data_IF_437457926137
#
_entry.id   IF_437457926137
#
_cell.length_a   1.000
_cell.length_b   1.000
_cell.length_c   1.000
_cell.angle_alpha   90.00
_cell.angle_beta   90.00
_cell.angle_gamma   90.00
#
_symmetry.space_group_name_H-M   'P 1'
#
loop_
_entity.id
_entity.type
_entity.pdbx_description
1 polymer ?
#
# COMPACT_ATOMS: atom_id res chain seq x y z
N UNK A 1 -12.26 15.99 -15.29
CA UNK A 1 -12.27 16.65 -13.76
C UNK A 1 -12.88 16.35 -12.63
N UNK A 2 -13.68 16.42 -12.54
CA UNK A 2 -15.10 16.22 -11.44
C UNK A 2 -14.75 14.51 -10.68
N UNK A 3 -14.99 13.42 -11.92
CA UNK A 3 -14.03 12.21 -11.19
C UNK A 3 -13.05 11.90 -10.47
N UNK A 4 -11.77 12.95 -11.17
CA UNK A 4 -10.70 12.61 -10.33
C UNK A 4 -11.03 13.35 -8.75
N UNK A 5 -11.48 14.42 -8.91
CA UNK A 5 -11.60 15.16 -7.47
C UNK A 5 -12.31 14.08 -6.53
N UNK A 6 -13.21 13.57 -7.08
CA UNK A 6 -14.23 12.64 -5.83
C UNK A 6 -13.01 11.26 -5.26
N UNK A 7 -12.25 10.79 -6.18
CA UNK A 7 -11.37 9.28 -5.98
C UNK A 7 -10.39 10.23 -5.23
N UNK A 8 -9.74 11.23 -5.68
CA UNK A 8 -8.76 12.05 -4.80
C UNK A 8 -9.24 12.40 -3.03
N UNK A 9 -10.74 12.58 -3.15
CA UNK A 9 -11.11 13.16 -1.77
C UNK A 9 -11.82 11.48 -0.95
N UNK A 10 -11.89 10.46 -1.69
CA UNK A 10 -11.95 9.12 -0.94
C UNK A 10 -10.79 8.80 -0.62
N UNK A 11 -9.62 8.86 -1.72
CA UNK A 11 -8.37 8.14 -1.01
C UNK A 11 -7.61 8.59 0.13
N UNK A 12 -8.27 9.83 0.50
CA UNK A 12 -7.43 10.64 1.52
C UNK A 12 -8.08 9.87 2.75
N UNK A 13 -9.48 9.47 2.78
CA UNK A 13 -10.29 8.70 3.48
C UNK A 13 -9.90 7.13 4.27
N UNK A 14 -9.22 7.02 3.50
CA UNK A 14 -9.08 5.47 3.61
C UNK A 14 -8.44 5.07 5.12
N UNK A 15 -9.14 4.76 5.76
CA UNK A 15 -8.42 4.33 7.35
C UNK A 15 -8.85 4.92 8.95
N UNK A 16 -9.70 6.06 8.39
CA UNK A 16 -10.27 7.12 8.75
C UNK A 16 -11.41 6.39 10.13
N UNK A 17 -11.72 5.41 10.11
CA UNK A 17 -13.36 4.40 10.30
C UNK A 17 -13.15 3.94 11.38
N UNK A 18 -13.18 3.95 12.53
CA UNK A 18 -12.89 3.07 13.70
C UNK A 18 -14.47 2.30 14.30
N UNK A 19 -14.63 1.94 15.15
CA UNK A 19 -15.76 0.76 15.38
C UNK A 19 -15.28 -0.02 16.72
N UNK A 20 -16.41 0.04 17.51
CA UNK A 20 -16.50 -1.50 18.59
C UNK A 20 -16.86 -2.65 18.33
N UNK A 21 -17.54 -2.78 17.03
CA UNK A 21 -17.87 -4.19 16.38
C UNK A 21 -17.50 -4.20 14.89
N UNK A 22 -17.53 -5.59 14.33
CA UNK A 22 -16.85 -5.38 12.91
C UNK A 22 -18.26 -5.05 12.19
N UNK A 23 -19.23 -5.49 12.97
CA UNK A 23 -20.41 -5.08 11.48
C UNK A 23 -20.76 -3.32 11.67
N UNK A 24 -20.49 -3.21 12.38
CA UNK A 24 -20.95 -1.49 12.39
C UNK A 24 -21.57 -0.59 13.37
N UNK A 25 -22.56 0.36 13.65
CA UNK A 25 -22.27 1.20 12.82
C UNK A 25 -20.98 1.95 12.83
N UNK A 26 -19.90 2.26 11.58
CA UNK A 26 -19.27 3.07 11.91
C UNK A 26 -18.93 4.39 11.64
N UNK A 27 -18.51 5.15 11.94
CA UNK A 27 -18.18 6.04 12.76
C UNK A 27 -17.20 6.89 12.08
N UNK A 28 -16.69 8.08 11.69
CA UNK A 28 -15.49 8.58 10.90
C UNK A 28 -15.29 9.72 12.55
N UNK A 29 -13.76 8.89 12.62
CA UNK A 29 -13.58 9.49 14.00
C UNK A 29 -12.98 11.07 13.55
N UNK A 30 -12.17 11.11 12.62
CA UNK A 30 -12.36 12.77 12.14
C UNK A 30 -13.16 13.41 11.36
N UNK A 31 -13.98 14.99 11.42
CA UNK A 31 -14.79 15.12 10.56
C UNK A 31 -14.04 15.42 8.58
N UNK A 32 -13.01 14.67 8.04
CA UNK A 32 -12.05 14.89 7.38
C UNK A 32 -11.24 13.00 7.33
N UNK A 33 -10.00 13.63 6.32
CA UNK A 33 -9.47 12.36 6.34
C UNK A 33 -8.26 12.38 7.56
N UNK A 34 -7.61 11.64 8.32
CA UNK A 34 -6.95 11.09 9.18
C UNK A 34 -5.79 11.81 9.18
N UNK A 35 -5.30 11.79 8.21
CA UNK A 35 -3.76 12.70 7.59
C UNK A 35 -4.03 12.88 6.14
N UNK A 36 -3.46 14.69 6.19
CA UNK A 36 -3.36 15.10 4.96
C UNK A 36 -1.68 15.38 4.15
N UNK A 37 -0.79 14.41 3.44
CA UNK A 37 0.28 15.02 2.92
C UNK A 37 0.26 15.43 1.67
N UNK A 38 -0.89 16.31 0.80
CA UNK A 38 -0.53 17.13 0.22
C UNK A 38 -0.67 16.10 -1.45
N UNK A 39 -1.03 14.98 -1.14
CA UNK A 39 -0.82 13.58 -2.05
C UNK A 39 -1.93 12.82 -2.16
N UNK A 40 -2.65 12.01 -3.39
CA UNK A 40 -3.63 10.52 -3.04
C UNK A 40 -3.25 9.71 -2.87
N UNK A 41 -3.17 9.25 -1.59
CA UNK A 41 -2.96 7.88 -1.18
C UNK A 41 -4.31 6.67 -0.56
N UNK A 42 -3.96 5.74 -1.15
CA UNK A 42 -4.70 4.31 -1.34
C UNK A 42 -3.90 3.29 -0.86
N UNK A 43 -5.53 2.61 -0.38
CA UNK A 43 -4.98 1.20 0.22
C UNK A 43 -4.26 0.56 1.56
N UNK A 44 -4.99 1.49 2.66
CA UNK A 44 -4.64 1.84 4.09
C UNK A 44 -4.25 0.42 4.26
N UNK A 45 -3.73 -0.45 5.30
CA UNK A 45 -3.12 -1.16 5.90
C UNK A 45 -2.59 -1.16 7.36
N UNK A 46 -3.37 -1.18 8.33
CA UNK A 46 -2.30 -1.35 9.66
C UNK A 46 -2.02 -2.84 10.14
N UNK A 47 -0.68 -2.58 10.60
CA UNK A 47 -0.32 -3.35 11.57
C UNK A 47 -0.02 -2.74 13.05
N UNK A 48 -0.50 -3.84 13.52
CA UNK A 48 -0.21 -3.87 15.26
C UNK A 48 0.70 -5.02 16.07
N UNK A 49 1.60 -4.43 16.31
CA UNK A 49 2.39 -5.73 16.76
C UNK A 49 3.46 -4.42 18.20
N UNK A 50 4.91 -5.28 18.05
CA UNK A 50 5.13 -5.08 19.66
C UNK A 50 6.02 -3.74 19.65
N UNK A 51 6.26 -3.59 18.66
CA UNK A 51 6.96 -2.31 17.97
C UNK A 51 6.54 -1.18 17.97
N UNK A 52 5.09 -1.16 18.01
CA UNK A 52 3.80 0.06 17.62
C UNK A 52 2.67 -0.43 16.68
N UNK A 53 2.25 0.59 16.54
CA UNK A 53 1.45 0.85 15.48
C UNK A 53 1.81 1.18 14.39
N UNK A 54 1.38 0.81 12.91
CA UNK A 54 2.05 1.25 11.31
C UNK A 54 0.94 0.85 10.33
N UNK A 55 1.02 2.56 9.84
CA UNK A 55 -0.62 2.65 9.12
C UNK A 55 0.60 2.17 7.50
N UNK A 56 0.57 1.16 7.15
CA UNK A 56 0.96 1.12 5.43
C UNK A 56 0.18 1.61 4.17
N UNK A 57 0.81 2.11 3.14
CA UNK A 57 -0.59 2.71 2.44
C UNK A 57 0.59 2.89 1.06
N UNK A 58 -0.27 2.91 -0.11
CA UNK A 58 0.40 3.04 -1.69
C UNK A 58 -0.01 4.83 -1.71
N UNK A 59 1.07 5.45 -1.90
CA UNK A 59 1.07 6.83 -2.77
C UNK A 59 0.80 6.21 -4.02
N UNK A 60 0.02 7.70 -4.34
CA UNK A 60 -1.13 6.27 -5.66
C UNK A 60 0.37 7.35 -7.03
N UNK A 61 -0.06 6.83 -7.96
CA UNK A 61 1.31 6.82 -9.63
C UNK A 61 0.15 8.55 -10.25
N UNK A 62 -0.98 8.72 -9.71
CA UNK A 62 -1.94 9.70 -10.44
C UNK A 62 -1.23 11.12 -10.48
N UNK A 63 -0.51 11.18 -9.63
CA UNK A 63 0.49 12.71 -9.42
C UNK A 63 2.27 12.08 -8.86
N UNK A 64 2.55 10.91 -8.64
CA UNK A 64 3.97 10.59 -7.90
C UNK A 64 4.25 10.31 -9.38
N UNK A 65 5.71 11.29 -10.49
CA UNK A 65 6.51 11.11 -11.16
C UNK A 65 7.93 11.27 -10.73
N UNK A 66 8.39 10.19 -11.29
CA UNK A 66 9.99 9.22 -10.98
C UNK A 66 10.53 9.46 -12.26
N UNK A 67 11.37 10.39 -12.30
CA UNK A 67 11.96 10.42 -13.35
C UNK A 67 11.11 10.17 -14.92
N UNK A 68 10.38 10.70 -14.69
CA UNK A 68 9.22 11.08 -15.76
C UNK A 68 8.21 10.10 -16.02
N UNK A 69 7.88 9.36 -15.27
CA UNK A 69 7.46 8.03 -14.83
C UNK A 69 6.21 7.78 -13.86
N UNK A 70 5.07 7.83 -13.98
CA UNK A 70 3.99 7.88 -13.26
C UNK A 70 4.40 6.41 -12.22
N UNK A 71 4.43 6.76 -11.20
CA UNK A 71 5.26 5.50 -10.30
C UNK A 71 4.67 5.66 -8.68
N UNK A 72 3.69 4.80 -8.39
CA UNK A 72 3.20 4.46 -7.00
C UNK A 72 3.62 3.83 -6.36
N UNK A 73 4.02 3.78 -5.03
CA UNK A 73 5.28 3.64 -4.08
C UNK A 73 4.56 3.18 -2.56
N UNK A 74 5.08 2.12 -2.26
CA UNK A 74 4.54 1.79 -0.76
C UNK A 74 5.13 2.23 0.17
N UNK A 75 4.72 3.47 0.79
CA UNK A 75 5.00 4.21 2.47
C UNK A 75 4.39 3.60 3.50
N UNK A 76 4.85 3.89 4.97
CA UNK A 76 4.56 3.74 6.04
C UNK A 76 4.51 4.56 7.04
N UNK A 77 3.91 4.98 7.59
CA UNK A 77 3.92 5.77 8.97
C UNK A 77 3.02 5.51 10.21
N UNK A 78 3.87 5.78 11.58
CA UNK A 78 3.73 5.18 12.74
C UNK A 78 2.14 6.23 13.20
N UNK A 79 1.65 5.01 13.81
CA UNK A 79 -0.09 5.54 14.38
C UNK A 79 0.14 6.23 16.16
N UNK A 80 -0.21 6.36 16.84
CA UNK A 80 -0.73 6.34 18.10
C UNK A 80 -1.67 5.52 18.47
N UNK A 81 -1.60 4.73 20.12
CA UNK A 81 -2.09 4.06 20.55
C UNK A 81 -3.81 3.75 20.11
N UNK A 82 -4.06 4.86 19.68
CA UNK A 82 -5.94 4.94 19.43
C UNK A 82 -5.94 4.93 18.41
N UNK A 83 -4.39 4.45 17.19
CA UNK A 83 -5.09 4.25 16.34
C UNK A 83 -5.51 5.74 15.27
N UNK A 84 -5.74 6.78 15.96
CA UNK A 84 -6.70 7.46 14.95
C UNK A 84 -5.52 8.72 14.47
N UNK A 85 -4.27 9.08 15.37
CA UNK A 85 -3.35 9.97 14.65
C UNK A 85 -2.19 9.37 14.42
N UNK A 86 -1.63 10.12 13.01
CA UNK A 86 -0.13 9.52 12.53
C UNK A 86 0.86 10.45 13.55
N UNK A 87 2.40 9.74 14.01
CA UNK A 87 3.40 10.27 14.20
C UNK A 87 4.70 10.20 13.21
N UNK A 88 5.40 11.18 13.81
CA UNK A 88 6.30 11.53 12.83
C UNK A 88 5.83 11.64 11.14
N UNK A 89 7.03 10.92 10.58
CA UNK A 89 6.72 11.69 8.91
C UNK A 89 6.67 9.98 8.38
N UNK A 90 5.84 10.47 6.88
CA UNK A 90 6.07 9.18 6.13
C UNK A 90 7.11 8.61 5.77
N UNK A 91 8.05 7.25 5.71
CA UNK A 91 9.23 6.88 5.16
C UNK A 91 8.66 5.60 4.14
N UNK A 92 9.55 5.64 2.95
CA UNK A 92 9.59 5.07 1.64
C UNK A 92 9.64 3.86 1.83
N UNK A 93 8.97 2.58 1.81
CA UNK A 93 9.42 1.07 2.07
C UNK A 93 8.94 0.42 0.91
N UNK A 94 8.57 0.63 -0.28
CA UNK A 94 9.63 -0.25 -1.66
C UNK A 94 8.84 0.78 -2.42
N UNK A 95 9.50 0.95 -3.70
CA UNK A 95 9.50 1.86 -4.96
C UNK A 95 10.14 0.30 -6.03
N UNK A 96 9.11 0.32 -7.66
CA UNK A 96 9.52 -0.96 -8.46
C UNK A 96 11.10 -0.12 -8.83
N UNK A 97 11.37 -1.25 -8.95
CA UNK A 97 12.78 -1.80 -8.63
C UNK A 97 13.62 -2.64 -9.52
N UNK A 98 12.77 -3.70 -9.53
CA UNK A 98 12.80 -4.79 -10.67
C UNK A 98 12.62 -5.03 -11.82
N UNK A 99 12.88 -5.67 -12.35
CA UNK A 99 12.70 -6.01 -13.54
C UNK A 99 11.54 -6.90 -14.02
N UNK A 100 11.25 -7.58 -13.19
CA UNK A 100 9.06 -8.19 -13.23
C UNK A 100 8.41 -7.05 -13.14
N UNK A 101 8.67 -5.83 -12.21
CA UNK A 101 7.95 -5.06 -11.75
C UNK A 101 7.91 -3.47 -13.02
N UNK A 102 8.55 -3.51 -14.50
CA UNK A 102 8.51 -2.90 -15.05
C UNK A 102 7.58 -3.18 -16.68
N UNK A 103 6.34 -4.33 -16.42
CA UNK A 103 5.73 -4.36 -17.25
C UNK A 103 4.82 -3.44 -17.69
N UNK A 104 4.38 -2.58 -17.39
CA UNK A 104 3.53 -1.98 -17.51
C UNK A 104 4.17 -0.05 -17.68
N UNK A 105 5.45 -0.17 -18.14
CA UNK A 105 6.16 0.91 -18.99
C UNK A 105 5.91 1.35 -20.61
N UNK A 106 5.40 0.87 -20.31
CA UNK A 106 4.46 0.61 -22.19
C UNK A 106 3.73 1.76 -22.30
N UNK A 107 2.78 1.74 -20.84
CA UNK A 107 1.78 2.58 -20.79
C UNK A 107 2.52 4.01 -19.44
N UNK A 108 3.59 4.22 -19.52
CA UNK A 108 4.38 4.85 -18.75
C UNK A 108 3.77 4.92 -17.33
N UNK A 109 3.24 3.94 -16.71
CA UNK A 109 3.01 3.61 -15.11
C UNK A 109 3.53 2.53 -14.77
N UNK A 110 3.97 2.39 -13.11
CA UNK A 110 4.88 1.60 -12.55
C UNK A 110 4.00 1.41 -11.16
N UNK A 111 3.69 0.24 -10.64
CA UNK A 111 3.07 0.02 -9.42
C UNK A 111 3.90 -0.57 -8.41
N UNK A 112 3.68 -0.32 -7.66
CA UNK A 112 4.58 -1.35 -6.21
C UNK A 112 2.81 -0.76 -5.28
N UNK A 113 1.82 -1.44 -4.65
CA UNK A 113 0.92 -1.03 -4.34
C UNK A 113 -0.14 -2.33 -3.33
N UNK A 114 -0.88 -1.85 -2.58
CA UNK A 114 -1.83 -3.42 -2.09
C UNK A 114 -0.77 -3.81 -1.07
N UNK A 115 -0.20 -2.73 0.27
CA UNK A 115 0.80 -3.55 1.23
C UNK A 115 0.08 -3.93 2.41
N UNK A 116 -0.10 -5.27 2.33
CA UNK A 116 -0.50 -5.98 3.92
C UNK A 116 0.66 -6.57 4.53
N UNK A 117 0.46 -6.16 5.75
CA UNK A 117 1.93 -6.76 6.45
C UNK A 117 1.49 -7.30 7.52
N UNK A 118 2.15 -8.70 8.08
CA UNK A 118 2.38 -9.41 9.33
C UNK A 118 3.44 -9.66 9.52
N UNK A 119 3.67 -10.24 11.20
CA UNK A 119 4.83 -10.62 11.60
C UNK A 119 4.64 -12.08 11.71
N UNK A 120 5.76 -12.68 11.36
CA UNK A 120 5.63 -14.10 11.70
C UNK A 120 7.15 -14.46 11.96
N UNK A 121 7.56 -15.76 12.67
CA UNK A 121 8.84 -16.59 12.38
C UNK A 121 9.83 -15.39 12.85
N UNK A 122 9.40 -14.42 13.75
CA UNK A 122 10.72 -13.46 13.80
C UNK A 122 10.80 -12.44 12.76
N UNK A 123 10.32 -12.16 11.50
CA UNK A 123 10.57 -11.23 10.47
C UNK A 123 9.43 -10.89 10.43
N UNK A 124 9.02 -9.64 9.80
CA UNK A 124 8.21 -8.58 9.32
C UNK A 124 8.00 -9.06 7.45
N UNK A 125 6.72 -9.38 7.33
CA UNK A 125 6.38 -10.02 5.39
C UNK A 125 5.20 -8.50 5.20
N UNK A 126 5.51 -8.13 4.27
CA UNK A 126 4.82 -7.74 3.59
C UNK A 126 4.11 -7.97 2.12
N UNK A 127 3.14 -8.59 1.93
CA UNK A 127 2.74 -8.57 0.74
C UNK A 127 2.40 -7.66 0.11
N UNK A 128 2.49 -7.62 -1.37
CA UNK A 128 2.28 -5.99 -2.19
C UNK A 128 1.83 -6.58 -3.55
N UNK A 129 1.77 -5.74 -4.08
CA UNK A 129 1.17 -5.96 -5.52
C UNK A 129 1.77 -5.18 -6.42
N UNK A 130 2.49 -5.66 -7.91
CA UNK A 130 3.28 -5.20 -9.07
C UNK A 130 2.27 -5.01 -10.25
N UNK A 131 2.85 -4.18 -10.93
CA UNK A 131 2.32 -3.67 -12.30
C UNK A 131 0.73 -3.24 -12.58
N UNK A 132 0.11 -3.23 -13.02
CA UNK A 132 -1.33 -2.29 -13.29
C UNK A 132 -2.45 -4.12 -13.30
N UNK A 133 -3.26 -3.67 -12.18
CA UNK A 133 -4.34 -4.04 -11.98
C UNK A 133 -4.98 -4.94 -13.49
N UNK A 134 -5.17 -3.87 -14.04
CA UNK A 134 -5.91 -4.05 -15.62
C UNK A 134 -5.32 -5.23 -16.34
N UNK A 135 -4.40 -5.44 -16.27
CA UNK A 135 -3.33 -6.43 -17.20
C UNK A 135 -3.53 -7.63 -16.38
N UNK A 136 -2.73 -9.03 -17.22
CA UNK A 136 -2.09 -10.42 -16.92
C UNK A 136 -1.05 -10.16 -16.01
N UNK A 137 0.17 -8.96 -16.11
CA UNK A 137 1.35 -9.07 -15.62
C UNK A 137 0.70 -8.41 -13.86
N UNK A 138 -0.36 -8.12 -13.48
CA UNK A 138 -0.75 -8.13 -12.03
C UNK A 138 -0.54 -8.91 -11.76
N UNK A 139 0.88 -8.54 -10.18
CA UNK A 139 1.19 -9.77 -9.31
C UNK A 139 1.45 -9.63 -8.04
N UNK A 140 0.85 -10.68 -7.01
CA UNK A 140 1.37 -10.27 -5.63
C UNK A 140 2.71 -10.98 -5.57
N UNK A 141 3.71 -10.23 -4.81
CA UNK A 141 5.12 -9.51 -4.32
C UNK A 141 5.28 -10.36 -2.85
N UNK A 142 6.20 -10.76 -2.36
CA UNK A 142 6.50 -10.21 -0.70
C UNK A 142 7.86 -9.83 -0.67
N UNK A 143 8.39 -8.89 0.66
CA UNK A 143 9.29 -8.23 1.07
C UNK A 143 9.16 -8.92 2.69
N UNK A 144 11.02 -8.79 3.10
CA UNK A 144 10.47 -8.96 4.40
C UNK A 144 11.63 -7.40 5.02
N UNK A 145 11.55 -7.65 6.10
CA UNK A 145 11.98 -6.63 7.15
C UNK A 145 12.44 -7.28 8.63
N UNK A 146 13.31 -6.76 9.27
CA UNK A 146 13.61 -7.10 11.05
C UNK A 146 13.22 -5.91 11.39
N UNK A 147 12.49 -4.56 10.94
CA UNK A 147 11.87 -3.62 11.88
C UNK A 147 10.70 -3.22 11.23
N UNK A 148 9.05 -3.04 11.25
CA UNK A 148 7.91 -2.98 10.73
C UNK A 148 8.35 -1.67 9.72
N UNK A 149 9.65 -0.48 10.19
CA UNK A 149 9.96 0.15 9.05
C UNK A 149 11.06 0.31 8.07
N UNK A 150 11.36 -0.90 8.28
CA UNK A 150 12.36 -1.12 7.40
C UNK A 150 13.64 -1.73 7.98
N UNK A 151 15.18 -1.91 6.74
CA UNK A 151 14.38 -1.50 5.56
C UNK A 151 14.08 -3.09 4.75
N UNK A 152 13.21 -2.79 3.96
CA UNK A 152 12.50 -4.32 3.20
C UNK A 152 13.69 -4.47 2.21
N UNK A 153 13.43 -6.07 2.12
CA UNK A 153 13.63 -6.76 1.23
C UNK A 153 13.32 -7.55 0.36
N UNK A 154 12.79 -7.23 -1.30
CA UNK A 154 11.98 -8.18 -2.08
C UNK A 154 12.52 -9.43 -2.22
N UNK A 155 11.53 -10.59 -1.89
CA UNK A 155 11.96 -11.90 -2.49
C UNK A 155 12.79 -11.71 -3.48
N UNK A 156 13.97 -12.50 -3.61
CA UNK A 156 14.34 -13.11 -5.05
C UNK A 156 13.34 -14.31 -5.65
N UNK A 157 12.37 -14.38 -5.37
CA UNK A 157 11.08 -15.41 -6.26
C UNK A 157 10.12 -15.12 -6.08
N UNK A 158 10.13 -13.53 -5.90
CA UNK A 158 9.20 -12.80 -6.48
C UNK A 158 8.97 -12.86 -8.25
N UNK A 159 7.63 -12.50 -9.16
CA UNK A 159 6.51 -12.43 -8.03
C UNK A 159 5.74 -14.20 -7.55
N UNK A 160 5.66 -13.87 -6.32
CA UNK A 160 5.07 -14.89 -5.88
C UNK A 160 3.73 -16.06 -6.44
N UNK A 161 2.93 -14.81 -6.79
CA UNK A 161 1.74 -15.25 -7.39
C UNK A 161 1.16 -14.81 -8.52
N UNK A 162 1.09 -14.96 -9.81
CA UNK A 162 0.94 -14.20 -10.83
C UNK A 162 -0.12 -14.77 -12.16
N UNK A 163 -0.38 -14.54 -13.11
CA UNK A 163 -1.35 -14.92 -14.20
C UNK A 163 -0.77 -16.63 -14.85
N UNK A 164 -1.74 -17.03 -14.54
CA UNK A 164 -1.63 -18.41 -15.20
C UNK A 164 -3.11 -18.95 -16.09
N UNK A 165 -3.26 -19.84 -16.22
CA UNK A 165 -3.86 -20.33 -17.15
C UNK A 165 -5.74 -20.42 -17.12
N UNK A 166 -5.55 -20.56 -15.64
CA UNK A 166 -7.05 -20.83 -14.66
C UNK A 166 -7.10 -19.40 -13.71
N UNK A 167 -6.09 -18.59 -13.34
CA UNK A 167 -5.96 -17.24 -13.00
C UNK A 167 -5.72 -16.27 -13.69
N UNK A 168 -6.29 -14.69 -13.41
CA UNK A 168 -6.13 -13.93 -14.06
C UNK A 168 -5.88 -12.69 -13.25
N UNK A 169 -4.94 -11.62 -13.16
CA UNK A 169 -4.43 -10.60 -12.59
C UNK A 169 -4.67 -10.51 -11.49
N UNK A 170 -3.85 -11.35 -10.49
CA UNK A 170 -3.85 -11.84 -9.28
C UNK A 170 -3.13 -10.83 -8.39
N UNK A 171 -3.71 -10.47 -7.92
CA UNK A 171 -3.24 -9.40 -6.55
C UNK A 171 -4.25 -8.37 -5.98
N UNK A 172 -3.96 -7.50 -5.00
CA UNK A 172 -4.40 -6.64 -3.68
C UNK A 172 -4.56 -7.75 -2.52
N UNK A 173 -3.76 -8.95 -2.47
CA UNK A 173 -4.17 -9.73 -1.69
C UNK A 173 -3.89 -9.14 0.18
N UNK A 174 -5.00 -10.15 1.03
CA UNK A 174 -4.83 -9.44 2.75
C UNK A 174 -4.64 -10.91 3.09
N UNK A 175 -3.98 -10.89 4.36
CA UNK A 175 -3.44 -11.94 5.24
C UNK A 175 -4.83 -12.64 6.18
#
# INVERSE_FOLDING_TARGET
EEKLGNEYAFNKRVGEYMQAHPEGPFVDVHNGPMFDLGYATIDGSVLRCRDGNFLYYSRDCCENIIDGVKTSQIYCIQLDDTLTNVIGEPQLMTTPDKEFEFKSLNINHLWNEGPCVIFRDGKYIMNYSANCYATNDYAICVATADHPMGPWTKSVNNPVLSCRADLFGAGHNAF
#
